data_IF_943679744762
#
_entry.id   IF_943679744762
#
_cell.length_a   1.000
_cell.length_b   1.000
_cell.length_c   1.000
_cell.angle_alpha   90.00
_cell.angle_beta   90.00
_cell.angle_gamma   90.00
#
_symmetry.space_group_name_H-M   'P 1'
#
loop_
_entity.id
_entity.type
_entity.pdbx_description
1 polymer ?
#
# COMPACT_ATOMS: atom_id res chain seq x y z
N UNK A 1 4.37 -21.84 -6.32
CA UNK A 1 5.72 -21.57 -6.74
C UNK A 1 6.60 -20.68 -5.89
N UNK A 2 7.77 -20.72 -6.10
CA UNK A 2 8.55 -20.46 -4.97
C UNK A 2 8.97 -19.05 -5.26
N UNK A 3 8.60 -17.49 -4.82
CA UNK A 3 8.97 -15.89 -4.95
C UNK A 3 10.18 -15.69 -5.55
N UNK A 4 10.90 -16.54 -4.74
CA UNK A 4 12.82 -16.50 -4.85
C UNK A 4 12.89 -16.79 -6.23
N UNK A 5 12.49 -17.89 -6.64
CA UNK A 5 12.63 -18.81 -8.35
C UNK A 5 11.96 -17.87 -8.93
N UNK A 6 10.84 -17.03 -8.72
CA UNK A 6 9.81 -16.01 -9.92
C UNK A 6 11.01 -15.11 -9.99
N UNK A 7 11.74 -14.34 -9.25
CA UNK A 7 12.09 -13.43 -9.24
C UNK A 7 13.76 -13.11 -9.31
N UNK A 8 13.93 -14.75 -9.49
CA UNK A 8 15.87 -14.77 -9.73
C UNK A 8 16.23 -14.47 -11.10
N UNK A 9 14.76 -13.95 -12.08
CA UNK A 9 15.06 -14.12 -13.82
C UNK A 9 15.42 -12.53 -13.91
N UNK A 10 15.37 -11.75 -12.85
CA UNK A 10 15.77 -10.31 -12.77
C UNK A 10 16.58 -10.00 -12.23
N UNK A 11 17.77 -10.02 -12.75
CA UNK A 11 18.92 -9.57 -11.96
C UNK A 11 18.88 -8.45 -10.96
N UNK A 12 18.03 -7.13 -11.05
CA UNK A 12 18.02 -6.31 -10.59
C UNK A 12 16.71 -6.58 -9.24
N UNK A 13 16.32 -7.21 -9.17
CA UNK A 13 14.84 -7.48 -8.03
C UNK A 13 15.74 -7.78 -7.28
N UNK A 14 15.02 -7.48 -6.38
CA UNK A 14 15.30 -7.32 -4.62
C UNK A 14 14.45 -8.22 -4.18
N UNK A 15 14.30 -9.24 -2.96
CA UNK A 15 13.38 -9.79 -2.11
C UNK A 15 13.46 -9.27 -1.08
N UNK A 16 12.74 -8.38 0.25
CA UNK A 16 12.72 -8.28 1.36
C UNK A 16 11.69 -8.97 2.04
N UNK A 17 11.80 -9.76 2.99
CA UNK A 17 10.69 -10.79 4.15
C UNK A 17 10.71 -10.07 5.32
N UNK A 18 11.40 -9.00 5.43
CA UNK A 18 11.36 -8.54 6.67
C UNK A 18 10.39 -7.47 7.04
N UNK A 19 9.48 -6.77 5.94
CA UNK A 19 8.75 -5.68 5.94
C UNK A 19 7.56 -5.69 6.29
N UNK A 20 7.36 -6.63 7.24
CA UNK A 20 6.12 -6.91 7.83
C UNK A 20 5.07 -6.05 8.47
N UNK A 21 6.02 -4.39 9.04
CA UNK A 21 4.80 -3.81 9.56
C UNK A 21 5.42 -2.39 8.78
N UNK A 22 4.95 -1.55 8.87
CA UNK A 22 4.77 0.00 8.50
C UNK A 22 6.46 0.56 8.64
N UNK A 23 6.64 0.11 10.29
CA UNK A 23 7.77 0.83 10.64
C UNK A 23 9.23 -0.13 10.11
N UNK A 24 8.88 -1.44 9.89
CA UNK A 24 9.89 -2.25 9.07
C UNK A 24 9.91 -2.12 7.60
N UNK A 25 8.87 -1.94 7.30
CA UNK A 25 8.76 -1.38 5.91
C UNK A 25 9.73 -0.26 5.93
N UNK A 26 9.34 0.89 6.58
CA UNK A 26 10.05 2.40 6.42
C UNK A 26 12.45 2.02 6.53
N UNK A 27 12.29 0.52 7.00
CA UNK A 27 13.42 0.50 7.99
C UNK A 27 14.14 -0.57 6.75
N UNK A 28 13.41 -1.14 6.20
CA UNK A 28 13.94 -2.13 4.97
C UNK A 28 14.33 -1.31 3.44
N UNK A 29 13.12 -0.11 3.46
CA UNK A 29 13.05 0.52 2.14
C UNK A 29 14.60 1.62 2.52
N UNK A 30 15.07 1.81 3.73
CA UNK A 30 16.51 3.17 3.72
C UNK A 30 17.29 1.82 3.48
N UNK A 31 17.44 0.78 4.15
CA UNK A 31 18.33 -0.39 4.08
C UNK A 31 19.04 -0.75 2.73
N UNK A 32 17.77 -0.91 1.61
CA UNK A 32 17.79 -0.88 0.48
C UNK A 32 17.71 0.21 -0.54
N UNK A 33 18.41 1.26 0.18
CA UNK A 33 18.80 2.68 -0.64
C UNK A 33 17.35 3.07 -1.51
N UNK A 34 16.44 2.58 -1.00
CA UNK A 34 15.26 3.00 -2.18
C UNK A 34 15.07 4.43 -2.16
N UNK A 35 15.10 4.98 -3.51
CA UNK A 35 14.69 6.59 -3.69
C UNK A 35 13.31 7.09 -3.30
N UNK A 36 13.43 7.97 -2.60
CA UNK A 36 12.23 9.13 -2.19
C UNK A 36 11.13 9.49 -3.41
N UNK A 37 11.70 9.78 -4.37
CA UNK A 37 10.96 9.07 -5.56
C UNK A 37 10.97 8.96 -6.76
N UNK A 38 10.39 7.71 -5.98
CA UNK A 38 10.24 6.12 -7.13
C UNK A 38 9.16 6.60 -7.90
N UNK A 39 9.29 5.97 -8.97
CA UNK A 39 8.29 6.09 -10.51
C UNK A 39 6.94 5.70 -9.71
N UNK A 40 7.21 3.78 -9.31
CA UNK A 40 5.59 3.43 -9.38
C UNK A 40 5.86 2.72 -7.68
N UNK A 41 5.48 2.43 -6.69
CA UNK A 41 4.74 1.71 -6.06
C UNK A 41 3.25 0.88 -5.72
N UNK A 42 3.35 -0.31 -5.34
CA UNK A 42 2.12 -1.50 -5.54
C UNK A 42 1.91 -1.66 -3.62
N UNK A 43 1.15 -1.35 -3.22
CA UNK A 43 0.69 -1.58 -1.77
C UNK A 43 -0.54 -2.88 -1.45
N UNK A 44 -0.46 -3.84 -1.62
CA UNK A 44 -0.85 -5.30 -1.54
C UNK A 44 -0.68 -6.18 -0.18
N UNK A 45 -1.28 -6.05 0.44
CA UNK A 45 -0.99 -6.46 2.17
C UNK A 45 -1.94 -7.47 2.60
N UNK A 46 -3.16 -7.43 1.72
CA UNK A 46 -4.57 -8.28 2.38
C UNK A 46 -4.52 -7.61 3.18
N UNK A 47 -4.58 -6.54 4.08
CA UNK A 47 -4.75 -6.24 5.65
C UNK A 47 -4.66 -4.76 5.64
N UNK A 48 -3.61 -4.14 6.23
CA UNK A 48 -3.58 -2.53 7.09
C UNK A 48 -3.14 -1.38 5.86
N UNK A 49 -3.13 -1.98 4.50
CA UNK A 49 -2.81 -1.20 3.62
C UNK A 49 -2.73 0.22 3.51
N UNK A 50 -3.40 0.84 4.02
CA UNK A 50 -3.48 2.34 4.23
C UNK A 50 -2.48 3.02 5.78
N UNK A 51 -2.25 1.84 6.40
CA UNK A 51 -1.29 2.22 7.77
C UNK A 51 -0.06 1.98 6.73
N UNK A 52 0.30 1.04 6.14
CA UNK A 52 1.56 1.10 5.14
C UNK A 52 2.00 2.41 4.36
N UNK A 53 0.33 3.31 3.88
CA UNK A 53 0.09 4.44 2.66
C UNK A 53 1.12 5.54 3.81
N UNK A 54 -0.07 5.87 4.75
CA UNK A 54 0.51 6.67 5.52
C UNK A 54 2.14 6.44 6.08
N UNK A 55 2.49 5.73 6.39
CA UNK A 55 3.95 5.80 7.04
C UNK A 55 5.03 5.75 5.95
N UNK A 56 4.92 5.40 4.85
CA UNK A 56 5.44 5.62 3.47
C UNK A 56 5.67 6.96 2.94
N UNK A 57 4.18 7.62 3.25
CA UNK A 57 4.18 9.48 2.70
C UNK A 57 4.67 10.17 3.94
N UNK A 58 4.86 9.60 5.81
CA UNK A 58 5.55 10.38 6.55
C UNK A 58 6.92 10.14 6.49
N UNK A 59 7.24 9.05 5.69
CA UNK A 59 8.74 8.62 5.56
C UNK A 59 9.05 9.61 4.84
N UNK A 60 8.51 10.70 3.47
CA UNK A 60 8.76 11.14 2.67
C UNK A 60 9.30 10.87 1.60
N UNK A 61 8.43 9.24 1.43
CA UNK A 61 8.52 9.11 -0.33
C UNK A 61 7.03 9.66 -0.86
N UNK A 62 7.63 10.03 -2.15
CA UNK A 62 6.28 10.59 -3.13
C UNK A 62 6.64 9.97 -4.57
N UNK A 63 6.02 8.84 -4.38
CA UNK A 63 5.83 8.37 -5.69
C UNK A 63 5.34 8.83 -6.84
N UNK A 64 5.85 8.63 -8.26
CA UNK A 64 4.86 9.12 -9.34
C UNK A 64 3.46 8.49 -9.57
N UNK A 65 3.39 7.20 -9.12
CA UNK A 65 2.37 6.55 -8.93
C UNK A 65 1.96 5.36 -8.47
N UNK A 66 0.97 5.42 -7.03
CA UNK A 66 0.50 4.59 -6.46
C UNK A 66 -0.15 3.95 -6.75
N UNK A 67 -0.59 2.31 -6.92
CA UNK A 67 -1.12 1.72 -6.92
C UNK A 67 -1.67 1.12 -5.94
N UNK A 68 -2.76 0.37 -5.04
CA UNK A 68 -3.03 -0.25 -4.13
C UNK A 68 -4.54 -0.97 -3.96
N UNK A 69 -4.16 -1.86 -3.39
CA UNK A 69 -5.49 -2.66 -3.02
C UNK A 69 -6.60 -1.85 -1.84
N UNK A 70 -7.57 -1.98 -2.89
CA UNK A 70 -8.77 -1.26 -1.48
C UNK A 70 -10.19 -2.05 -1.30
N UNK A 71 -10.56 -1.83 -0.21
CA UNK A 71 -11.82 -2.72 0.04
C UNK A 71 -13.17 -2.06 -0.78
N UNK A 72 -13.69 -2.70 -1.60
CA UNK A 72 -14.87 -2.51 -2.56
C UNK A 72 -16.21 -2.08 -1.39
N UNK A 73 -16.30 -2.62 -0.50
CA UNK A 73 -16.89 -2.85 0.65
C UNK A 73 -17.68 -1.37 0.95
N UNK A 74 -17.04 -0.49 0.99
CA UNK A 74 -17.23 0.98 1.59
C UNK A 74 -17.24 1.90 0.34
N UNK A 75 -18.25 2.25 -0.40
CA UNK A 75 -18.48 3.24 -1.35
C UNK A 75 -18.03 4.75 -0.89
N UNK A 76 -17.64 5.52 -1.56
CA UNK A 76 -17.56 6.97 -1.64
C UNK A 76 -18.94 7.57 -0.79
N UNK A 77 -18.98 8.52 -0.15
CA UNK A 77 -17.99 9.19 0.72
C UNK A 77 -17.65 8.17 2.37
N UNK A 78 -18.02 6.83 2.15
CA UNK A 78 -17.66 6.30 3.36
C UNK A 78 -16.12 5.86 3.69
N UNK A 79 -15.67 6.36 4.59
CA UNK A 79 -14.46 6.22 5.26
C UNK A 79 -14.34 4.95 6.20
N UNK A 80 -13.02 4.04 5.65
CA UNK A 80 -13.00 3.00 6.53
C UNK A 80 -11.39 2.68 7.05
N UNK A 81 -10.93 2.16 7.33
CA UNK A 81 -9.19 1.60 7.85
C UNK A 81 -9.28 0.58 8.43
N UNK A 82 -8.71 -0.87 7.95
CA UNK A 82 -8.41 -1.46 9.37
C UNK A 82 -7.31 -0.70 9.99
N UNK A 83 -7.24 -1.28 11.31
CA UNK A 83 -5.73 -0.99 12.42
C UNK A 83 -5.21 -1.86 12.80
N UNK A 84 -4.15 -2.08 12.66
CA UNK A 84 -2.86 -3.20 12.70
C UNK A 84 -3.36 -3.70 14.38
N UNK A 85 -3.72 -2.52 15.43
CA UNK A 85 -3.05 -2.62 16.68
C UNK A 85 -4.42 -3.54 17.21
N UNK A 86 -5.24 -3.30 16.28
CA UNK A 86 -6.90 -3.48 16.67
C UNK A 86 -7.35 -4.73 16.41
N UNK A 87 -6.28 -6.03 16.17
CA UNK A 87 -7.04 -7.22 14.96
C UNK A 87 -5.75 -8.21 15.33
N UNK A 88 -6.51 -9.15 15.32
CA UNK A 88 -6.11 -10.65 15.14
C UNK A 88 -6.17 -10.90 13.40
N UNK A 89 -5.60 -10.82 12.58
CA UNK A 89 -6.11 -11.15 11.09
C UNK A 89 -7.05 -12.13 10.89
N UNK A 90 -6.60 -13.52 12.06
CA UNK A 90 -7.62 -14.51 12.09
C UNK A 90 -9.13 -14.69 11.51
N UNK A 91 -9.34 -13.97 12.00
CA UNK A 91 -10.94 -13.74 11.80
C UNK A 91 -11.60 -12.97 11.32
N UNK A 92 -11.04 -11.93 9.99
CA UNK A 92 -11.70 -11.10 9.08
C UNK A 92 -11.34 -10.86 7.98
N UNK A 93 -10.04 -11.72 7.60
CA UNK A 93 -9.02 -12.25 6.06
C UNK A 93 -10.80 -12.92 5.61
N UNK A 94 -11.04 -12.19 4.04
CA UNK A 94 -12.08 -12.19 3.02
C UNK A 94 -13.39 -11.23 4.24
N UNK A 95 -13.17 -10.94 4.79
CA UNK A 95 -14.47 -9.88 5.47
C UNK A 95 -14.35 -8.50 4.35
N UNK A 96 -15.45 -7.57 4.52
CA UNK A 96 -15.65 -6.36 4.58
C UNK A 96 -14.54 -5.57 5.23
N UNK A 97 -14.50 -5.55 6.75
CA UNK A 97 -13.38 -5.10 7.31
C UNK A 97 -12.02 -5.43 7.23
N UNK A 98 -11.36 -6.00 5.90
CA UNK A 98 -10.20 -5.61 5.45
C UNK A 98 -9.62 -4.06 4.72
N UNK A 99 -8.70 -4.32 4.64
CA UNK A 99 -8.07 -2.82 3.82
C UNK A 99 -8.28 -1.29 4.36
N UNK A 100 -8.55 -0.74 3.24
CA UNK A 100 -9.31 0.79 3.32
C UNK A 100 -10.47 1.05 2.31
N UNK A 101 -11.05 1.75 2.44
CA UNK A 101 -12.02 2.36 1.70
C UNK A 101 -11.14 3.42 0.73
N UNK A 102 -11.75 3.43 -0.61
CA UNK A 102 -11.21 4.31 -1.29
C UNK A 102 -11.22 5.52 -1.02
N UNK A 103 -12.44 6.00 -0.39
CA UNK A 103 -12.09 7.36 0.22
C UNK A 103 -11.42 7.84 1.03
N UNK A 104 -11.53 7.17 2.03
CA UNK A 104 -10.22 6.96 3.41
C UNK A 104 -8.74 7.11 2.83
N UNK A 105 -8.62 6.31 1.26
CA UNK A 105 -7.16 6.45 0.43
C UNK A 105 -6.62 7.93 -0.23
N UNK A 106 -7.85 8.20 -0.95
CA UNK A 106 -8.25 9.24 -1.23
C UNK A 106 -8.01 10.29 -1.10
N UNK A 107 -8.32 10.60 0.48
CA UNK A 107 -8.04 11.24 1.59
C UNK A 107 -6.77 11.85 2.16
N UNK A 108 -6.46 10.80 2.48
CA UNK A 108 -4.30 10.62 2.29
C UNK A 108 -3.79 11.34 1.36
N UNK A 109 -4.08 10.51 0.18
CA UNK A 109 -3.34 11.13 -1.38
C UNK A 109 -3.01 12.27 -1.66
N UNK A 110 -4.63 13.24 -1.53
CA UNK A 110 -4.81 14.15 -2.08
C UNK A 110 -4.38 15.27 -1.53
N UNK A 111 -3.70 15.55 -0.37
CA UNK A 111 -2.86 16.71 0.08
C UNK A 111 -1.59 16.28 -0.53
N UNK A 112 -0.85 15.51 -0.93
CA UNK A 112 0.18 15.78 -1.37
C UNK A 112 0.17 15.67 -2.97
N UNK A 113 -1.01 15.82 -3.48
CA UNK A 113 -1.16 16.42 -4.74
C UNK A 113 -1.27 14.78 -5.76
N UNK A 114 -2.01 14.33 -4.93
CA UNK A 114 -2.43 12.76 -6.23
C UNK A 114 -4.04 13.17 -6.54
N UNK A 115 -4.27 12.88 -7.61
CA UNK A 115 -5.30 12.39 -8.13
C UNK A 115 -5.59 10.61 -8.51
N UNK A 116 -6.74 10.54 -8.49
CA UNK A 116 -7.48 9.41 -8.83
C UNK A 116 -7.66 9.06 -10.08
N UNK A 117 -6.87 8.33 -10.97
CA UNK A 117 -6.76 7.85 -12.28
C UNK A 117 -8.05 7.13 -12.91
N UNK A 118 -7.81 5.68 -11.80
CA UNK A 118 -8.20 4.85 -12.49
C UNK A 118 -8.87 3.59 -10.82
N UNK A 119 -10.34 3.25 -10.86
CA UNK A 119 -10.18 2.37 -9.75
C UNK A 119 -11.10 1.22 -10.61
N UNK A 120 -9.99 -0.05 -10.69
CA UNK A 120 -10.54 -1.32 -11.74
C UNK A 120 -10.67 -2.31 -10.39
N UNK A 121 -11.63 -2.67 -10.07
CA UNK A 121 -12.09 -4.23 -9.39
C UNK A 121 -11.78 -3.46 -7.81
N UNK A 122 -10.37 -3.72 -6.98
CA UNK A 122 -10.24 -3.70 -5.98
C UNK A 122 -8.86 -2.91 -5.86
N UNK A 123 -8.53 -2.37 -7.03
CA UNK A 123 -7.33 -1.61 -7.14
C UNK A 123 -7.39 -0.25 -8.02
N UNK A 124 -6.98 0.73 -6.50
CA UNK A 124 -6.62 1.95 -6.95
C UNK A 124 -5.48 2.76 -7.34
N UNK A 125 -5.14 3.64 -8.86
CA UNK A 125 -4.09 3.95 -9.20
C UNK A 125 -4.44 5.49 -9.04
N UNK A 126 -3.21 6.02 -8.36
CA UNK A 126 -2.90 7.38 -7.99
C UNK A 126 -1.50 7.55 -8.79
N UNK A 127 -2.27 9.27 -9.46
CA UNK A 127 -0.68 9.85 -10.00
C UNK A 127 -0.77 11.07 -9.34
N UNK A 128 0.91 11.32 -9.13
CA UNK A 128 1.05 13.04 -8.83
C UNK A 128 0.76 14.08 -10.07
N UNK A 129 0.37 14.88 -9.61
CA UNK A 129 -0.18 15.91 -10.95
C UNK A 129 1.34 16.66 -10.84
#
# INVERSE_FOLDING_TARGET
>A
ADTTIFYSRWPRARLDFSATTPKLMNKALREHEVPKDLDIVKIDIDSYDCEFLEALLEEGFRPKVITMELTSSFPPPLKFKAKMESYPLNNTRYTPLQGCSLQYAYDILRPFGYTLLQYIVEDGWFVSD
#
